data_IF_576580230284
#
_entry.id   IF_576580230284
#
_cell.length_a   1.000
_cell.length_b   1.000
_cell.length_c   1.000
_cell.angle_alpha   90.00
_cell.angle_beta   90.00
_cell.angle_gamma   90.00
#
_symmetry.space_group_name_H-M   'P 1'
#
loop_
_entity.id
_entity.type
_entity.pdbx_description
1 polymer ?
#
# COMPACT_ATOMS: atom_id res chain seq x y z
N UNK A 1 -67.38 -1.23 20.12
CA UNK A 1 -66.62 -2.33 20.38
C UNK A 1 -65.41 -2.41 19.05
N UNK A 2 -64.10 -2.64 20.06
CA UNK A 2 -62.81 -3.67 19.21
C UNK A 2 -63.31 -4.98 18.14
N UNK A 3 -62.81 -4.72 17.04
CA UNK A 3 -61.42 -4.83 17.01
C UNK A 3 -61.11 -4.18 15.82
N UNK A 4 -59.18 -3.88 16.21
CA UNK A 4 -58.11 -3.75 15.22
C UNK A 4 -57.41 -4.57 14.62
N UNK A 5 -57.48 -4.76 13.65
CA UNK A 5 -56.68 -5.80 12.94
C UNK A 5 -55.52 -4.95 11.80
N UNK A 6 -54.58 -4.58 12.48
CA UNK A 6 -52.79 -4.21 11.79
C UNK A 6 -53.28 -5.24 10.73
N UNK A 7 -52.44 -4.79 10.15
CA UNK A 7 -51.64 -5.82 8.49
C UNK A 7 -50.29 -4.94 8.19
N UNK A 8 -49.26 -5.48 8.75
CA UNK A 8 -47.87 -4.46 8.35
C UNK A 8 -47.49 -4.40 7.25
N UNK A 9 -46.85 -3.21 7.14
CA UNK A 9 -46.22 -3.15 5.72
C UNK A 9 -44.85 -3.95 5.61
N UNK A 10 -44.87 -4.82 4.81
CA UNK A 10 -43.17 -5.43 4.18
C UNK A 10 -42.15 -4.84 4.05
N UNK A 11 -41.61 -4.69 4.91
CA UNK A 11 -40.13 -3.87 4.88
C UNK A 11 -39.35 -5.10 4.27
N UNK A 12 -39.02 -4.86 2.75
CA UNK A 12 -38.08 -5.88 2.25
C UNK A 12 -36.37 -5.22 2.19
N UNK A 13 -35.73 -5.89 3.48
CA UNK A 13 -34.88 -5.68 3.89
C UNK A 13 -34.29 -6.24 2.54
N UNK A 14 -33.38 -5.46 2.06
CA UNK A 14 -32.71 -5.99 0.74
C UNK A 14 -31.10 -6.21 1.70
N UNK A 15 -30.77 -7.41 2.24
CA UNK A 15 -29.61 -7.98 3.03
C UNK A 15 -28.92 -8.37 1.48
N UNK A 16 -28.15 -7.39 1.32
CA UNK A 16 -26.91 -7.30 0.40
C UNK A 16 -26.02 -8.80 1.33
N UNK A 17 -26.24 -9.44 1.48
CA UNK A 17 -25.05 -10.71 2.20
C UNK A 17 -24.08 -10.97 0.77
N UNK A 18 -23.15 -9.75 1.34
CA UNK A 18 -21.33 -10.14 0.66
C UNK A 18 -20.83 -11.71 1.02
N UNK A 19 -21.01 -12.42 0.23
CA UNK A 19 -20.35 -13.95 0.04
C UNK A 19 -19.26 -13.45 0.40
N UNK A 20 -18.73 -13.59 1.55
CA UNK A 20 -17.05 -13.45 2.03
C UNK A 20 -17.15 -14.99 1.54
N UNK A 21 -15.96 -15.24 0.41
CA UNK A 21 -15.45 -16.52 -0.21
C UNK A 21 -14.56 -16.81 0.57
N UNK A 22 -14.89 -17.81 2.01
CA UNK A 22 -14.04 -18.89 2.66
C UNK A 22 -13.19 -19.68 2.23
N UNK A 23 -12.99 -19.39 1.10
CA UNK A 23 -12.29 -20.80 0.47
C UNK A 23 -10.78 -20.55 0.83
N UNK A 24 -10.29 -19.62 1.70
CA UNK A 24 -8.95 -19.65 2.43
C UNK A 24 -7.92 -20.22 1.07
N UNK A 25 -8.12 -19.21 0.05
CA UNK A 25 -7.34 -19.81 -1.33
C UNK A 25 -6.88 -18.13 -0.99
N UNK A 26 -5.27 -17.75 -1.59
CA UNK A 26 -4.72 -16.52 -1.83
C UNK A 26 -5.78 -15.64 -2.92
N UNK A 27 -6.33 -14.44 -2.41
CA UNK A 27 -6.71 -13.84 -3.42
C UNK A 27 -5.74 -12.54 -4.41
N UNK A 28 -5.90 -12.75 -5.63
CA UNK A 28 -4.90 -12.05 -6.42
C UNK A 28 -6.05 -10.82 -7.09
N UNK A 29 -5.34 -9.66 -6.88
CA UNK A 29 -6.09 -8.29 -7.34
C UNK A 29 -5.25 -7.41 -8.12
N UNK A 30 -5.87 -6.73 -8.98
CA UNK A 30 -4.47 -5.67 -9.49
C UNK A 30 -4.41 -4.52 -8.12
N UNK A 31 -3.07 -4.09 -7.97
CA UNK A 31 -2.25 -2.89 -7.17
C UNK A 31 -2.76 -1.57 -7.80
N UNK A 32 -3.57 -1.38 -8.06
CA UNK A 32 -3.86 0.66 -8.25
C UNK A 32 -2.91 1.69 -7.83
N UNK A 33 -1.92 2.08 -8.07
CA UNK A 33 -1.66 3.75 -7.44
C UNK A 33 -2.57 4.71 -7.63
N UNK A 34 -3.40 5.40 -6.49
CA UNK A 34 -3.80 6.56 -6.51
C UNK A 34 -3.00 7.74 -7.67
N UNK A 35 -3.78 8.25 -8.40
CA UNK A 35 -3.53 9.71 -9.23
C UNK A 35 -3.85 10.46 -9.05
N UNK A 36 -3.92 11.74 -8.60
CA UNK A 36 -2.26 12.37 -8.39
C UNK A 36 -1.52 11.76 -6.98
N UNK A 37 -0.65 11.64 -6.97
CA UNK A 37 0.52 11.49 -5.92
C UNK A 37 1.71 12.10 -5.48
N UNK A 38 1.56 12.90 -4.70
CA UNK A 38 2.36 13.72 -3.82
C UNK A 38 2.94 13.20 -3.04
N UNK A 39 4.03 12.74 -2.96
CA UNK A 39 5.04 12.62 -1.44
C UNK A 39 5.85 13.99 -0.77
N UNK A 40 5.13 14.54 0.21
CA UNK A 40 5.36 15.98 1.04
C UNK A 40 6.36 15.20 2.73
N UNK A 41 7.10 16.14 2.86
CA UNK A 41 7.50 16.09 3.97
C UNK A 41 8.77 14.81 4.07
N UNK A 42 9.33 14.18 2.79
CA UNK A 42 10.32 13.31 2.65
C UNK A 42 11.41 14.08 2.42
N UNK A 43 11.80 14.70 1.31
CA UNK A 43 12.66 15.89 1.21
C UNK A 43 12.03 17.31 1.73
N UNK A 44 12.88 18.13 1.29
CA UNK A 44 12.48 19.81 1.81
C UNK A 44 11.80 20.20 0.68
N UNK A 45 11.50 19.37 -0.71
CA UNK A 45 10.67 20.27 -1.47
C UNK A 45 9.29 18.73 -1.56
N UNK A 46 8.25 19.18 -1.96
CA UNK A 46 7.26 18.16 -2.85
C UNK A 46 7.74 17.23 -4.10
N UNK A 47 7.66 16.14 -3.92
CA UNK A 47 7.86 15.51 -5.77
C UNK A 47 6.65 14.55 -5.82
N UNK A 48 6.16 14.94 -6.77
CA UNK A 48 5.44 14.48 -7.74
C UNK A 48 5.86 13.08 -8.33
N UNK A 49 4.91 11.99 -8.26
CA UNK A 49 5.32 10.47 -8.29
C UNK A 49 4.10 10.09 -9.22
N UNK A 50 4.46 10.41 -10.84
CA UNK A 50 3.56 10.24 -11.50
C UNK A 50 3.63 8.33 -12.16
N UNK A 51 2.79 7.70 -12.16
CA UNK A 51 3.46 6.65 -12.72
C UNK A 51 2.99 6.47 -14.05
N UNK A 52 3.87 5.45 -14.70
CA UNK A 52 4.76 5.29 -15.84
C UNK A 52 3.91 4.25 -16.69
N UNK A 53 4.01 2.73 -15.68
CA UNK A 53 4.04 1.82 -16.09
C UNK A 53 3.64 0.67 -14.42
N UNK A 54 2.01 0.46 -14.75
CA UNK A 54 1.70 -0.39 -13.85
C UNK A 54 1.27 -1.51 -13.77
N UNK A 55 1.47 -3.25 -13.35
CA UNK A 55 1.12 -3.91 -13.95
C UNK A 55 1.82 -5.25 -12.69
N UNK A 56 1.34 -4.17 -11.54
CA UNK A 56 1.80 -4.52 -10.16
C UNK A 56 0.18 -5.18 -10.04
N UNK A 57 0.29 -6.28 -9.26
CA UNK A 57 -1.13 -7.28 -7.99
C UNK A 57 -0.45 -7.34 -6.52
N UNK A 58 -1.76 -7.72 -6.35
CA UNK A 58 -1.68 -7.94 -4.54
C UNK A 58 -1.80 -9.45 -4.93
N UNK A 59 -1.42 -10.22 -3.59
CA UNK A 59 -1.97 -11.19 -3.40
C UNK A 59 -1.94 -11.41 -1.73
N UNK A 60 -3.80 -11.69 -1.36
CA UNK A 60 -4.15 -11.67 -0.06
C UNK A 60 -4.06 -12.61 0.52
N UNK A 61 -3.56 -12.83 1.69
CA UNK A 61 -3.99 -13.95 2.78
C UNK A 61 -4.78 -13.79 3.59
N UNK A 62 -5.81 -14.42 4.20
CA UNK A 62 -6.51 -14.05 5.28
C UNK A 62 -6.58 -14.93 6.39
N UNK A 63 -6.78 -15.33 7.31
CA UNK A 63 -7.10 -16.33 8.32
C UNK A 63 -8.31 -16.92 8.80
N UNK A 64 -8.56 -17.33 9.40
CA UNK A 64 -10.31 -18.32 9.76
C UNK A 64 -10.76 -17.41 10.05
N UNK A 65 -10.76 -16.27 10.50
CA UNK A 65 -11.84 -15.53 10.25
C UNK A 65 -11.93 -14.63 9.73
N UNK A 66 -11.17 -14.45 8.46
CA UNK A 66 -11.24 -13.48 7.13
C UNK A 66 -10.07 -12.80 7.26
N UNK A 67 -9.62 -11.96 8.60
CA UNK A 67 -8.65 -10.86 8.66
C UNK A 67 -7.03 -10.97 8.02
N UNK A 68 -6.98 -10.07 6.80
CA UNK A 68 -6.07 -10.13 5.98
C UNK A 68 -4.58 -10.12 7.07
N UNK A 69 -3.54 -11.19 6.98
CA UNK A 69 -2.75 -11.87 7.89
C UNK A 69 -1.10 -11.22 6.73
N UNK A 70 -1.66 -11.44 5.63
CA UNK A 70 -0.40 -11.24 4.48
C UNK A 70 -1.22 -10.38 3.56
N UNK A 71 -0.10 -9.84 2.69
CA UNK A 71 -0.05 -9.45 1.71
C UNK A 71 1.18 -9.23 0.96
N UNK A 72 1.28 -9.96 0.02
CA UNK A 72 2.54 -9.64 -1.43
C UNK A 72 1.83 -8.89 -2.80
N UNK A 73 3.16 -8.11 -2.90
CA UNK A 73 2.78 -7.46 -3.88
C UNK A 73 4.04 -7.79 -5.10
N UNK A 74 3.68 -7.91 -6.22
CA UNK A 74 4.74 -7.96 -7.23
C UNK A 74 4.11 -7.88 -8.56
N UNK A 75 4.97 -7.88 -10.03
CA UNK A 75 4.63 -7.14 -11.25
C UNK A 75 5.77 -6.56 -11.29
N UNK A 76 5.25 -5.40 -11.96
CA UNK A 76 5.93 -4.40 -12.69
C UNK A 76 5.76 -2.69 -12.47
N UNK A 77 6.51 -2.44 -11.68
CA UNK A 77 6.14 -0.71 -11.45
C UNK A 77 7.50 0.21 -11.88
N UNK A 78 6.44 1.13 -12.64
CA UNK A 78 7.67 1.98 -13.52
C UNK A 78 7.15 3.76 -12.82
N UNK A 79 8.27 4.70 -12.17
CA UNK A 79 7.67 5.94 -12.03
C UNK A 79 8.28 6.86 -12.52
N UNK A 80 8.03 8.09 -12.72
CA UNK A 80 8.69 9.68 -12.70
C UNK A 80 8.77 10.26 -11.52
N UNK A 81 9.66 10.28 -10.72
CA UNK A 81 9.86 11.34 -9.30
C UNK A 81 10.27 12.76 -9.82
N UNK A 82 9.56 13.55 -9.73
CA UNK A 82 9.71 14.67 -10.13
C UNK A 82 9.75 16.03 -8.79
N UNK A 83 10.87 16.95 -8.71
CA UNK A 83 10.72 18.07 -7.80
C UNK A 83 10.35 18.58 -7.75
N UNK A 84 8.64 19.32 -7.55
CA UNK A 84 7.72 20.12 -7.99
C UNK A 84 8.35 21.43 -7.82
N UNK A 85 9.53 22.09 -7.37
CA UNK A 85 10.33 23.34 -7.37
C UNK A 85 10.78 23.86 -8.28
N UNK A 86 12.17 22.55 -8.91
CA UNK A 86 12.61 22.91 -9.90
C UNK A 86 12.46 22.26 -11.53
N UNK A 87 11.68 21.48 -11.08
CA UNK A 87 10.60 20.49 -12.21
C UNK A 87 12.24 19.25 -12.58
N UNK A 88 13.04 18.84 -11.90
CA UNK A 88 14.00 18.00 -12.15
C UNK A 88 13.82 16.64 -12.20
N UNK A 89 13.82 15.81 -12.93
CA UNK A 89 12.91 14.07 -12.68
C UNK A 89 13.99 13.27 -12.90
N UNK A 90 13.84 12.09 -12.39
CA UNK A 90 14.44 10.47 -12.78
C UNK A 90 13.19 9.61 -12.82
N UNK A 91 13.17 8.47 -13.92
CA UNK A 91 12.49 7.85 -13.98
C UNK A 91 12.69 7.02 -13.61
N UNK A 92 12.61 5.56 -12.51
CA UNK A 92 12.78 4.91 -12.09
C UNK A 92 12.11 3.49 -12.07
N UNK A 93 12.28 2.25 -12.32
CA UNK A 93 12.27 1.14 -12.00
C UNK A 93 12.14 0.54 -10.42
N UNK A 94 10.69 0.63 -10.01
CA UNK A 94 10.30 -0.16 -8.95
C UNK A 94 9.86 -1.25 -8.42
N UNK A 95 10.28 -2.28 -9.42
CA UNK A 95 9.27 -3.61 -9.55
C UNK A 95 9.78 -4.53 -8.89
N UNK A 96 10.44 -4.05 -7.60
CA UNK A 96 10.98 -4.99 -6.31
C UNK A 96 9.51 -5.44 -5.64
N UNK A 97 9.65 -7.25 -5.17
CA UNK A 97 8.64 -7.56 -4.45
C UNK A 97 8.19 -7.00 -3.33
N UNK A 98 7.15 -6.93 -2.78
CA UNK A 98 6.75 -6.06 -1.39
C UNK A 98 6.19 -7.49 -0.73
N UNK A 99 6.50 -7.32 1.06
CA UNK A 99 5.70 -8.57 1.41
C UNK A 99 5.08 -7.80 2.89
N UNK A 100 3.77 -7.33 2.85
CA UNK A 100 3.22 -6.89 4.32
C UNK A 100 2.84 -8.13 5.29
N UNK A 101 3.32 -7.87 6.18
CA UNK A 101 2.69 -8.70 7.73
C UNK A 101 1.60 -8.18 8.50
N UNK A 102 0.56 -8.38 8.72
CA UNK A 102 -0.48 -7.31 9.16
C UNK A 102 -0.85 -8.28 11.07
N UNK A 103 -0.17 -7.87 12.21
CA UNK A 103 -0.60 -8.04 13.68
C UNK A 103 -1.73 -7.63 13.72
N UNK A 104 -2.21 -8.38 14.98
CA UNK A 104 -3.77 -7.87 15.47
C UNK A 104 -3.93 -6.56 16.17
N UNK A 105 -2.48 -6.28 16.52
CA UNK A 105 -2.29 -4.88 17.48
C UNK A 105 -2.55 -3.34 16.48
N UNK A 106 -2.99 -4.01 15.14
CA UNK A 106 -2.83 -2.84 13.85
C UNK A 106 -1.62 -2.86 13.36
N UNK A 107 -0.43 -3.23 14.38
CA UNK A 107 0.91 -2.86 13.83
C UNK A 107 1.12 -3.86 12.64
N UNK A 108 2.30 -3.54 11.80
CA UNK A 108 2.77 -4.13 10.51
C UNK A 108 4.06 -4.26 10.19
N UNK A 109 4.07 -4.94 9.19
CA UNK A 109 6.09 -4.99 9.14
C UNK A 109 5.64 -5.30 6.99
N UNK A 110 6.24 -4.02 6.65
CA UNK A 110 6.30 -3.98 5.10
C UNK A 110 7.74 -4.64 4.91
N UNK A 111 8.08 -5.39 4.14
CA UNK A 111 9.63 -5.77 3.40
C UNK A 111 10.13 -5.46 1.99
N UNK A 112 10.40 -4.79 1.44
CA UNK A 112 11.01 -4.85 -0.05
C UNK A 112 12.44 -5.63 -0.10
N UNK A 113 12.07 -5.78 -0.99
CA UNK A 113 12.90 -6.57 -1.64
C UNK A 113 13.55 -5.98 -3.09
N UNK A 114 14.84 -6.22 -3.91
CA UNK A 114 14.70 -5.74 -4.93
C UNK A 114 15.24 -4.07 -5.32
N UNK A 115 14.33 -3.61 -6.46
CA UNK A 115 14.34 -2.37 -6.89
C UNK A 115 12.97 -1.71 -6.00
N UNK A 116 13.57 -1.05 -4.94
CA UNK A 116 12.15 -0.28 -4.15
C UNK A 116 12.18 0.96 -3.58
N UNK A 117 11.52 1.81 -3.69
CA UNK A 117 11.30 3.88 -3.41
C UNK A 117 10.58 3.14 -1.69
N UNK A 118 11.09 3.82 -1.04
CA UNK A 118 10.66 4.42 0.42
C UNK A 118 11.07 5.58 0.89
N UNK A 119 9.83 6.17 1.18
CA UNK A 119 9.32 7.16 1.80
C UNK A 119 8.95 7.59 3.02
N UNK A 120 10.13 8.11 3.72
CA UNK A 120 9.48 8.50 5.41
C UNK A 120 9.54 10.01 5.70
N UNK A 121 9.00 10.11 6.67
CA UNK A 121 9.55 11.86 7.70
C UNK A 121 11.20 12.17 7.46
N UNK A 122 11.63 13.02 6.80
CA UNK A 122 12.52 13.30 6.00
C UNK A 122 13.67 12.39 5.36
N UNK A 123 13.49 11.44 4.96
CA UNK A 123 14.12 10.34 4.19
C UNK A 123 13.10 9.64 2.63
N UNK A 124 13.92 9.55 2.07
CA UNK A 124 13.41 9.32 0.44
C UNK A 124 14.51 8.55 -0.19
N UNK A 125 14.47 7.22 -0.08
CA UNK A 125 15.42 6.50 -0.86
C UNK A 125 14.77 6.20 -2.32
N UNK A 126 15.83 5.65 -3.13
CA UNK A 126 15.44 4.30 -3.70
C UNK A 126 16.81 3.18 -3.34
N UNK A 127 16.24 2.17 -2.98
CA UNK A 127 16.75 0.92 -2.74
C UNK A 127 17.16 -0.35 -3.98
N UNK A 128 17.88 -0.57 -4.17
CA UNK A 128 18.69 -1.91 -4.39
C UNK A 128 19.01 -3.07 -3.53
N UNK A 129 18.24 -3.84 -3.11
CA UNK A 129 18.64 -4.64 -1.48
C UNK A 129 17.08 -4.68 -0.61
N UNK A 130 17.49 -5.30 0.37
CA UNK A 130 16.47 -5.44 1.06
C UNK A 130 16.02 -4.41 2.52
N UNK A 131 15.09 -4.06 2.57
CA UNK A 131 14.53 -3.06 3.65
C UNK A 131 13.19 -3.52 4.29
N UNK A 132 13.32 -3.81 5.58
CA UNK A 132 12.33 -4.13 6.39
C UNK A 132 11.79 -2.42 7.15
N UNK A 133 9.95 -2.29 7.21
CA UNK A 133 9.78 -0.97 7.37
C UNK A 133 8.53 -1.60 8.60
N UNK A 134 8.82 -1.27 9.72
CA UNK A 134 7.63 -1.53 11.01
C UNK A 134 6.85 -0.32 10.76
N UNK A 135 5.61 -0.22 11.16
CA UNK A 135 4.51 0.96 10.77
C UNK A 135 4.08 0.46 12.17
N UNK A 136 3.46 0.90 13.49
CA UNK A 136 2.93 1.09 14.59
C UNK A 136 1.62 1.28 14.62
N UNK A 137 0.83 1.04 16.14
CA UNK A 137 -0.56 1.05 15.93
C UNK A 137 -1.19 2.68 15.84
N UNK A 138 -0.04 3.50 16.50
CA UNK A 138 -0.20 4.55 16.53
C UNK A 138 0.37 5.82 14.89
N UNK A 139 0.70 4.86 13.86
CA UNK A 139 1.04 5.52 12.52
C UNK A 139 2.30 5.73 12.08
N UNK A 140 3.35 5.93 13.42
CA UNK A 140 4.90 5.98 12.95
C UNK A 140 5.64 5.01 12.55
N UNK A 141 6.53 5.12 12.03
CA UNK A 141 7.32 4.20 11.00
C UNK A 141 8.46 3.85 11.51
N UNK A 142 9.22 2.56 11.38
CA UNK A 142 10.58 2.96 11.61
C UNK A 142 11.39 2.04 10.89
N UNK A 143 12.31 2.14 10.15
CA UNK A 143 13.40 0.97 9.42
C UNK A 143 13.82 -0.11 10.85
N UNK A 144 13.64 -1.03 10.74
CA UNK A 144 13.89 -2.12 11.19
C UNK A 144 15.09 -2.90 10.75
N UNK A 145 15.19 -2.61 9.44
CA UNK A 145 16.67 -3.70 8.78
C UNK A 145 17.00 -2.43 7.47
N UNK A 146 18.27 -2.49 6.48
CA UNK A 146 18.09 -1.94 5.68
C UNK A 146 19.63 -2.85 5.65
N UNK A 147 19.73 -3.04 3.95
CA UNK A 147 20.71 -3.65 3.40
C UNK A 147 20.56 -3.80 1.74
N UNK A 148 22.18 -3.70 1.03
CA UNK A 148 22.27 -3.69 -0.76
C UNK A 148 22.44 -2.04 -0.96
N UNK A 149 22.66 -1.83 -1.89
CA UNK A 149 22.40 -0.39 -2.23
C UNK A 149 21.25 0.48 -1.67
N UNK A 150 21.75 1.65 -1.54
CA UNK A 150 20.88 3.31 -0.96
C UNK A 150 21.39 4.30 -2.00
N UNK A 151 20.05 4.74 -2.50
CA UNK A 151 20.40 6.18 -3.37
C UNK A 151 19.76 7.23 -2.76
N UNK A 152 19.84 8.65 -2.29
CA UNK A 152 18.91 9.65 -1.77
C UNK A 152 18.38 10.06 -2.68
N UNK A 153 17.16 10.08 -3.24
CA UNK A 153 16.31 10.66 -4.17
C UNK A 153 16.46 12.33 -3.82
N UNK A 154 16.25 12.81 -2.86
CA UNK A 154 16.41 13.97 -2.56
C UNK A 154 17.59 15.08 -3.44
N UNK A 155 18.99 14.34 -3.05
CA UNK A 155 19.92 14.41 -3.82
C UNK A 155 19.50 14.49 -5.58
N UNK A 156 19.79 13.15 -5.65
CA UNK A 156 19.11 12.93 -7.38
C UNK A 156 18.49 14.02 -8.22
N UNK A 157 17.35 14.65 -7.12
CA UNK A 157 16.34 15.35 -7.82
C UNK A 157 16.11 16.83 -7.25
N UNK A 158 17.19 17.08 -6.69
CA UNK A 158 17.88 18.53 -5.82
C UNK A 158 18.26 19.61 -6.89
#
# INVERSE_FOLDING_TARGET
>A
MKKLLLLLPVVLVLLSTSTVSASGKPERIPAPIPQPLVVSGSCSFDVDVKVVKNNEYFINFYDANGNLVRQLVGGSLVVTLTNLSNHHSITVNISGPGYATFYADGSFIQRFEGNAAIFLPNLFILTSGRVDVKTFPDGHSAILRMSGTQQDVCALIS
#
